data_IF_605307302634
#
_entry.id   IF_605307302634
#
_cell.length_a   1.000
_cell.length_b   1.000
_cell.length_c   1.000
_cell.angle_alpha   90.00
_cell.angle_beta   90.00
_cell.angle_gamma   90.00
#
_symmetry.space_group_name_H-M   'P 1'
#
loop_
_entity.id
_entity.type
_entity.pdbx_description
1 polymer ?
#
# COMPACT_ATOMS: atom_id res chain seq x y z
N UNK A 1 -53.46 -43.92 74.26
CA UNK A 1 -52.22 -43.07 73.68
C UNK A 1 -50.90 -43.10 73.71
N UNK A 2 -49.70 -44.14 74.35
CA UNK A 2 -48.48 -43.90 73.75
C UNK A 2 -48.19 -44.62 72.30
N UNK A 3 -48.90 -45.25 72.05
CA UNK A 3 -48.81 -45.77 70.34
C UNK A 3 -49.04 -44.36 69.16
N UNK A 4 -50.18 -43.80 69.37
CA UNK A 4 -50.32 -42.52 68.68
C UNK A 4 -49.20 -41.61 68.97
N UNK A 5 -48.74 -41.33 70.09
CA UNK A 5 -47.63 -40.46 70.21
C UNK A 5 -46.36 -40.75 69.48
N UNK A 6 -46.15 -42.16 69.31
CA UNK A 6 -45.24 -42.59 68.47
C UNK A 6 -44.97 -42.27 67.06
N UNK A 7 -46.31 -42.56 66.49
CA UNK A 7 -46.46 -42.18 65.19
C UNK A 7 -46.48 -40.56 65.06
N UNK A 8 -46.47 -40.04 65.51
CA UNK A 8 -46.85 -38.54 65.47
C UNK A 8 -44.90 -38.09 65.41
N UNK A 9 -43.87 -38.19 66.59
CA UNK A 9 -43.13 -38.18 66.62
C UNK A 9 -42.12 -39.09 65.28
N UNK A 10 -42.38 -40.11 64.87
CA UNK A 10 -41.78 -40.66 63.29
C UNK A 10 -42.16 -39.89 62.23
N UNK A 11 -43.43 -39.35 61.93
CA UNK A 11 -43.62 -38.54 60.83
C UNK A 11 -42.98 -37.29 61.01
N UNK A 12 -43.05 -36.56 62.04
CA UNK A 12 -42.17 -35.47 62.08
C UNK A 12 -41.13 -35.54 61.79
N UNK A 13 -40.16 -36.43 62.39
CA UNK A 13 -38.55 -37.01 62.26
C UNK A 13 -38.56 -37.75 60.90
N UNK A 14 -39.61 -38.53 60.19
CA UNK A 14 -39.04 -38.29 58.50
C UNK A 14 -39.76 -36.56 57.66
N UNK A 15 -40.43 -35.49 58.12
CA UNK A 15 -40.42 -34.89 57.17
C UNK A 15 -39.33 -33.73 57.76
N UNK A 16 -38.75 -33.78 59.17
CA UNK A 16 -37.77 -33.03 58.87
C UNK A 16 -35.89 -33.55 58.15
N UNK A 17 -36.20 -35.15 57.99
CA UNK A 17 -34.83 -35.94 57.48
C UNK A 17 -35.40 -35.22 55.83
N UNK A 18 -36.85 -35.19 55.04
CA UNK A 18 -36.94 -34.93 53.93
C UNK A 18 -36.53 -33.16 53.41
N UNK A 19 -36.88 -32.62 54.73
CA UNK A 19 -36.60 -31.05 54.32
C UNK A 19 -34.56 -30.79 53.98
N UNK A 20 -34.64 -31.69 55.10
CA UNK A 20 -32.72 -31.48 54.91
C UNK A 20 -31.83 -31.88 53.78
N UNK A 21 -32.69 -33.24 53.36
CA UNK A 21 -32.28 -33.56 51.81
C UNK A 21 -32.42 -32.97 50.89
N UNK A 22 -33.98 -32.24 50.64
CA UNK A 22 -33.82 -31.08 49.73
C UNK A 22 -32.92 -29.80 49.89
N UNK A 23 -32.72 -29.24 50.91
CA UNK A 23 -31.39 -28.44 50.93
C UNK A 23 -29.90 -28.77 50.29
N UNK A 24 -30.18 -29.63 50.64
CA UNK A 24 -28.73 -30.54 50.64
C UNK A 24 -28.81 -30.84 48.79
N UNK A 25 -29.82 -30.88 48.36
CA UNK A 25 -29.76 -31.22 46.71
C UNK A 25 -29.62 -29.83 46.29
N UNK A 26 -30.03 -28.81 46.69
CA UNK A 26 -30.82 -27.60 45.99
C UNK A 26 -29.14 -26.98 46.16
N UNK A 27 -28.33 -27.16 47.04
CA UNK A 27 -26.57 -26.46 46.84
C UNK A 27 -26.53 -27.46 45.74
N UNK A 28 -26.98 -28.27 45.14
CA UNK A 28 -25.38 -28.66 44.14
C UNK A 28 -26.47 -27.91 42.56
N UNK A 29 -27.65 -27.60 42.89
CA UNK A 29 -28.09 -27.04 41.77
C UNK A 29 -28.00 -24.99 41.46
N UNK A 30 -27.14 -24.45 42.56
CA UNK A 30 -27.50 -23.05 42.69
C UNK A 30 -25.90 -23.37 42.51
N UNK A 31 -24.76 -24.23 43.02
CA UNK A 31 -23.56 -24.26 42.27
C UNK A 31 -23.60 -24.36 40.68
N UNK A 32 -24.37 -25.37 40.06
CA UNK A 32 -24.48 -25.30 38.70
C UNK A 32 -24.86 -24.30 38.02
N UNK A 33 -26.03 -23.57 38.43
CA UNK A 33 -26.10 -22.47 37.89
C UNK A 33 -25.35 -20.89 37.72
N UNK A 34 -25.08 -21.09 38.89
CA UNK A 34 -23.32 -20.37 39.45
C UNK A 34 -22.59 -20.20 37.74
N UNK A 35 -22.13 -21.51 38.22
CA UNK A 35 -21.31 -21.64 36.87
C UNK A 35 -21.65 -21.81 35.37
N UNK A 36 -22.85 -21.96 34.84
CA UNK A 36 -23.51 -21.35 33.98
C UNK A 36 -23.31 -20.07 33.40
N UNK A 37 -23.49 -19.24 34.70
CA UNK A 37 -24.06 -17.84 34.49
C UNK A 37 -22.38 -17.30 34.29
N UNK A 38 -21.41 -17.76 35.39
CA UNK A 38 -19.89 -17.66 35.04
C UNK A 38 -19.35 -18.02 33.31
N UNK A 39 -19.94 -18.95 33.21
CA UNK A 39 -19.25 -19.28 31.38
C UNK A 39 -19.81 -18.29 30.40
N UNK A 40 -21.25 -18.10 30.48
CA UNK A 40 -21.69 -17.10 29.74
C UNK A 40 -21.19 -16.08 29.78
N UNK A 41 -21.07 -15.48 30.69
CA UNK A 41 -20.10 -13.96 31.34
C UNK A 41 -18.84 -14.13 30.13
N UNK A 42 -17.97 -15.49 30.54
CA UNK A 42 -16.81 -15.51 30.12
C UNK A 42 -16.74 -15.26 28.26
N UNK A 43 -17.76 -16.48 27.48
CA UNK A 43 -18.57 -16.31 26.65
C UNK A 43 -18.65 -14.87 25.73
N UNK A 44 -19.66 -14.46 26.40
CA UNK A 44 -19.73 -12.85 26.10
C UNK A 44 -18.34 -11.82 26.20
N UNK A 45 -17.79 -12.01 27.21
CA UNK A 45 -15.93 -11.42 27.18
C UNK A 45 -15.50 -11.76 26.15
N UNK A 46 -15.52 -12.79 25.42
CA UNK A 46 -14.59 -13.80 24.33
C UNK A 46 -14.76 -13.36 23.19
N UNK A 47 -16.25 -13.46 22.99
CA UNK A 47 -17.38 -12.73 21.52
C UNK A 47 -17.05 -11.19 21.71
N UNK A 48 -17.03 -10.32 22.52
CA UNK A 48 -17.09 -9.17 22.55
C UNK A 48 -14.99 -8.63 21.75
N UNK A 49 -14.27 -9.64 22.79
CA UNK A 49 -13.11 -9.33 22.19
C UNK A 49 -12.34 -9.67 20.73
N UNK A 50 -13.13 -10.75 20.49
CA UNK A 50 -12.65 -11.00 18.70
C UNK A 50 -13.58 -10.21 18.00
N UNK A 51 -14.65 -9.63 17.84
CA UNK A 51 -15.40 -8.46 17.73
C UNK A 51 -14.40 -7.35 17.57
N UNK A 52 -13.66 -7.17 18.38
CA UNK A 52 -12.60 -5.91 18.92
C UNK A 52 -11.33 -6.08 17.94
N UNK A 53 -11.17 -7.38 17.72
CA UNK A 53 -9.60 -8.15 17.45
C UNK A 53 -10.30 -7.78 15.75
N UNK A 54 -11.48 -7.94 15.42
CA UNK A 54 -11.99 -8.18 13.72
C UNK A 54 -11.79 -7.17 13.75
N UNK A 55 -12.29 -5.93 14.19
CA UNK A 55 -12.75 -4.25 13.88
C UNK A 55 -11.19 -3.85 13.77
N UNK A 56 -10.02 -4.20 14.77
CA UNK A 56 -8.76 -3.60 14.76
C UNK A 56 -8.23 -3.83 13.64
N UNK A 57 -8.30 -5.39 13.37
CA UNK A 57 -7.80 -6.11 12.09
C UNK A 57 -8.25 -5.48 10.40
N UNK A 58 -9.45 -5.42 10.29
CA UNK A 58 -9.81 -4.92 9.57
C UNK A 58 -9.43 -2.82 9.37
N UNK A 59 -9.28 -2.41 10.32
CA UNK A 59 -9.02 -1.12 10.21
C UNK A 59 -7.34 -0.75 9.52
N UNK A 60 -6.56 -1.93 10.40
CA UNK A 60 -5.39 -1.96 9.89
C UNK A 60 -4.92 -2.64 8.61
N UNK A 61 -5.95 -3.43 8.35
CA UNK A 61 -6.04 -4.10 6.23
C UNK A 61 -6.46 -2.76 5.18
N UNK A 62 -7.23 -1.70 6.10
CA UNK A 62 -7.75 -0.63 5.07
C UNK A 62 -6.41 0.65 4.81
N UNK A 63 -5.71 0.65 6.34
CA UNK A 63 -4.53 0.97 6.70
C UNK A 63 -3.63 1.04 5.55
N UNK A 64 -3.38 -0.05 5.58
CA UNK A 64 -1.89 -1.49 5.11
C UNK A 64 -1.98 -1.01 3.17
N UNK A 65 -3.69 -1.24 2.94
CA UNK A 65 -3.63 -0.92 1.52
C UNK A 65 -3.62 0.64 1.40
N UNK A 66 -3.67 1.50 1.72
CA UNK A 66 -3.65 2.99 1.43
C UNK A 66 -2.15 3.23 1.65
N UNK A 67 -1.40 2.41 3.00
CA UNK A 67 0.15 3.09 2.57
C UNK A 67 0.86 2.06 1.42
N UNK A 68 0.38 0.80 1.13
CA UNK A 68 0.50 0.29 -0.29
C UNK A 68 0.27 1.13 -1.47
N UNK A 69 -0.87 1.74 -1.62
CA UNK A 69 -0.84 2.34 -2.94
C UNK A 69 -0.25 3.69 -2.99
N UNK A 70 -0.04 4.31 -1.46
CA UNK A 70 1.25 5.38 -1.47
C UNK A 70 2.40 5.45 -1.88
N UNK A 71 3.02 4.26 -1.51
CA UNK A 71 4.30 3.46 -1.96
C UNK A 71 4.00 3.33 -3.71
N UNK A 72 3.23 2.56 -4.38
CA UNK A 72 2.91 2.37 -5.13
C UNK A 72 3.19 3.98 -6.30
N UNK A 73 2.55 4.72 -5.87
CA UNK A 73 2.36 6.28 -6.48
C UNK A 73 3.60 6.53 -6.41
N UNK A 74 3.89 6.55 -5.33
CA UNK A 74 5.65 7.58 -5.36
C UNK A 74 6.52 6.75 -5.75
N UNK A 75 6.64 5.16 -6.05
CA UNK A 75 7.70 4.34 -6.78
C UNK A 75 7.44 4.96 -8.49
N UNK A 76 6.62 4.86 -9.12
CA UNK A 76 5.86 5.27 -9.94
C UNK A 76 6.53 6.47 -10.22
N UNK A 77 5.91 7.74 -9.43
CA UNK A 77 6.45 9.32 -9.70
C UNK A 77 7.88 9.01 -9.81
N UNK A 78 8.76 8.35 -8.90
CA UNK A 78 10.06 8.25 -8.85
C UNK A 78 10.68 7.82 -9.99
N UNK A 79 10.05 6.50 -10.67
CA UNK A 79 10.56 5.78 -12.07
C UNK A 79 10.45 6.92 -12.98
N UNK A 80 9.48 7.46 -12.83
CA UNK A 80 9.40 8.60 -14.23
C UNK A 80 10.36 9.57 -13.89
N UNK A 81 10.76 10.01 -12.84
CA UNK A 81 11.57 11.59 -12.69
C UNK A 81 13.08 10.61 -12.77
N UNK A 82 13.13 9.76 -12.62
CA UNK A 82 14.68 9.32 -12.72
C UNK A 82 14.50 8.63 -14.06
N UNK A 83 13.48 8.39 -15.06
CA UNK A 83 13.89 8.47 -16.37
C UNK A 83 14.05 9.67 -16.97
N UNK A 84 13.03 10.32 -16.63
CA UNK A 84 13.36 12.21 -17.19
C UNK A 84 14.59 12.60 -16.91
N UNK A 85 15.27 12.17 -15.76
CA UNK A 85 16.93 12.54 -15.30
C UNK A 85 17.98 11.90 -16.36
N UNK A 86 17.92 10.87 -16.18
CA UNK A 86 18.82 9.81 -17.61
C UNK A 86 18.37 10.19 -18.72
N UNK A 87 17.49 11.03 -19.26
CA UNK A 87 17.21 11.43 -20.07
C UNK A 87 17.79 12.82 -20.50
N UNK A 88 17.63 13.35 -19.35
CA UNK A 88 18.14 15.02 -19.41
C UNK A 88 19.55 14.92 -19.76
N UNK A 89 20.61 14.02 -18.17
CA UNK A 89 21.73 13.91 -18.86
C UNK A 89 22.41 13.33 -19.33
N UNK A 90 21.63 12.16 -21.01
CA UNK A 90 22.02 11.89 -22.03
C UNK A 90 22.16 12.89 -23.11
N UNK A 91 20.79 13.45 -23.20
CA UNK A 91 20.98 14.69 -24.17
C UNK A 91 21.90 15.77 -23.62
N UNK A 92 22.41 16.20 -22.78
CA UNK A 92 23.82 16.67 -21.80
C UNK A 92 24.61 16.48 -22.61
N UNK A 93 24.77 15.29 -22.50
CA UNK A 93 26.04 14.41 -22.45
C UNK A 93 26.05 14.92 -23.81
N UNK A 94 25.01 14.67 -25.11
CA UNK A 94 25.47 14.63 -26.21
C UNK A 94 25.27 16.16 -26.80
N UNK A 95 25.30 16.77 -26.36
CA UNK A 95 24.98 18.30 -26.14
C UNK A 95 26.56 18.41 -26.66
N UNK A 96 26.88 18.22 -25.41
CA UNK A 96 28.85 18.85 -25.19
C UNK A 96 29.29 18.20 -25.68
N UNK A 97 29.43 16.67 -26.30
CA UNK A 97 29.90 16.14 -27.20
C UNK A 97 30.01 16.62 -29.15
N UNK A 98 28.62 17.32 -29.30
CA UNK A 98 28.44 17.63 -30.22
C UNK A 98 29.13 19.08 -30.13
N UNK A 99 29.17 20.21 -29.08
CA UNK A 99 29.34 21.12 -29.17
C UNK A 99 31.59 21.06 -29.26
N UNK A 100 31.57 19.71 -28.08
CA UNK A 100 33.41 20.06 -28.65
C UNK A 100 34.11 18.69 -29.75
N UNK A 101 33.11 18.51 -30.55
CA UNK A 101 33.36 18.04 -31.81
C UNK A 101 33.48 19.32 -32.64
N UNK A 102 34.38 19.17 -33.81
CA UNK A 102 34.85 20.14 -34.78
C UNK A 102 33.47 20.79 -35.43
N UNK A 103 33.28 22.28 -35.71
CA UNK A 103 32.14 22.56 -36.61
C UNK A 103 32.24 21.54 -38.28
N UNK A 104 31.15 21.06 -38.81
CA UNK A 104 31.67 20.35 -39.58
C UNK A 104 32.10 20.94 -40.79
N UNK A 105 32.35 21.00 -42.02
CA UNK A 105 33.40 21.85 -42.45
C UNK A 105 32.12 22.51 -43.67
N UNK A 106 31.34 21.89 -43.90
CA UNK A 106 30.07 22.61 -44.59
C UNK A 106 29.51 24.21 -43.66
N UNK A 107 29.33 23.72 -42.69
CA UNK A 107 29.24 25.00 -41.68
C UNK A 107 30.33 25.81 -41.84
N UNK A 108 31.04 25.56 -41.68
CA UNK A 108 32.59 26.57 -41.68
C UNK A 108 32.30 27.21 -43.13
N UNK A 109 32.41 26.41 -44.23
CA UNK A 109 31.95 27.36 -45.89
C UNK A 109 30.73 28.04 -45.98
N UNK A 110 30.28 27.86 -45.26
CA UNK A 110 28.96 28.46 -45.28
C UNK A 110 28.70 29.58 -44.01
N UNK A 111 29.69 30.22 -43.02
CA UNK A 111 30.64 30.82 -42.11
C UNK A 111 31.08 31.85 -43.56
N UNK A 112 32.20 31.40 -43.93
CA UNK A 112 33.42 31.76 -44.82
C UNK A 112 32.30 32.54 -45.82
N UNK A 113 32.65 33.95 -45.68
CA UNK A 113 32.50 35.07 -46.71
C UNK A 113 32.92 35.39 -47.84
N UNK A 114 33.46 35.51 -48.71
CA UNK A 114 34.75 35.74 -49.73
C UNK A 114 33.77 37.47 -49.78
N UNK A 115 35.35 37.84 -49.63
CA UNK A 115 35.02 39.82 -50.10
C UNK A 115 34.15 39.87 -51.12
N UNK A 116 32.93 40.19 -51.03
CA UNK A 116 31.83 40.68 -51.95
C UNK A 116 31.96 42.35 -52.44
N UNK A 117 32.66 42.76 -53.45
CA UNK A 117 33.13 44.03 -53.77
C UNK A 117 31.86 44.95 -54.57
N UNK A 118 30.63 43.98 -54.51
CA UNK A 118 29.67 44.51 -55.33
C UNK A 118 28.34 43.70 -54.96
N UNK A 119 27.19 44.46 -55.69
CA UNK A 119 25.90 43.77 -56.02
C UNK A 119 25.67 42.42 -57.05
N UNK A 120 26.39 42.90 -58.14
CA UNK A 120 26.76 41.63 -59.41
C UNK A 120 27.19 40.41 -58.40
N UNK A 121 28.60 40.67 -57.77
CA UNK A 121 29.43 39.16 -57.24
C UNK A 121 28.47 38.85 -55.62
N UNK A 122 28.02 39.82 -55.10
CA UNK A 122 26.67 38.84 -54.27
C UNK A 122 25.76 38.17 -55.06
N UNK A 123 25.12 38.60 -56.55
CA UNK A 123 24.10 37.82 -56.92
C UNK A 123 24.65 36.27 -57.07
N UNK A 124 25.68 36.21 -57.62
CA UNK A 124 26.71 35.40 -58.61
C UNK A 124 26.85 34.12 -57.50
N UNK A 125 27.89 34.81 -55.94
CA UNK A 125 27.81 34.10 -55.09
C UNK A 125 26.69 32.93 -54.72
N UNK A 126 25.18 33.91 -54.15
CA UNK A 126 24.68 33.20 -53.48
C UNK A 126 23.77 32.06 -54.63
N UNK A 127 23.79 32.36 -55.86
CA UNK A 127 23.63 31.09 -57.04
C UNK A 127 24.42 30.02 -56.74
N UNK A 128 26.09 30.50 -56.55
CA UNK A 128 26.45 29.37 -56.27
C UNK A 128 26.39 28.15 -54.97
N UNK A 129 25.83 29.33 -54.52
CA UNK A 129 25.96 28.79 -52.94
C UNK A 129 24.66 27.89 -52.46
N UNK A 130 23.51 27.77 -54.01
CA UNK A 130 22.34 27.36 -53.38
C UNK A 130 22.81 25.73 -53.98
N UNK A 131 23.81 25.43 -54.76
CA UNK A 131 24.05 23.95 -55.83
C UNK A 131 25.22 23.59 -54.58
N UNK A 132 24.22 22.93 -53.46
CA UNK A 132 24.91 22.26 -52.64
C UNK A 132 24.77 20.63 -52.87
N UNK A 133 25.93 19.81 -52.82
CA UNK A 133 25.94 18.76 -53.27
C UNK A 133 25.17 17.95 -51.92
N UNK A 134 24.10 17.10 -51.90
CA UNK A 134 23.62 16.34 -50.44
C UNK A 134 24.53 15.14 -50.44
N UNK A 135 25.29 15.66 -49.76
CA UNK A 135 26.32 14.47 -48.62
C UNK A 135 25.68 13.52 -47.48
N UNK A 136 24.72 12.88 -47.86
CA UNK A 136 23.69 12.02 -47.43
C UNK A 136 24.67 10.91 -46.59
N UNK A 137 25.14 10.70 -45.10
CA UNK A 137 25.55 9.76 -44.60
C UNK A 137 25.67 8.60 -45.27
N UNK A 138 26.97 7.89 -45.34
CA UNK A 138 27.12 6.83 -46.36
C UNK A 138 26.07 5.83 -45.03
N UNK A 139 25.31 5.23 -45.35
CA UNK A 139 25.06 3.93 -44.40
C UNK A 139 26.03 2.56 -44.36
N UNK A 140 26.98 2.69 -43.57
CA UNK A 140 27.62 1.68 -43.08
C UNK A 140 26.72 -0.22 -43.02
N UNK A 141 27.04 -0.77 -43.74
CA UNK A 141 25.92 -2.39 -43.52
C UNK A 141 26.22 -3.11 -42.57
#
# INVERSE_FOLDING_TARGET
>A
MKLTAVFIISIIAAVIFLLWRVDYLSAKWDNAKLLINTRDNTINQLNKSIEKLASLKRDNDKAQVIHQQQLTETTERLNIKNKQLQRLTHENEMLRDWFNSGLPPDVIRLRQRPAINGASDYRKWLSERDSLPVSGPESIH
#
